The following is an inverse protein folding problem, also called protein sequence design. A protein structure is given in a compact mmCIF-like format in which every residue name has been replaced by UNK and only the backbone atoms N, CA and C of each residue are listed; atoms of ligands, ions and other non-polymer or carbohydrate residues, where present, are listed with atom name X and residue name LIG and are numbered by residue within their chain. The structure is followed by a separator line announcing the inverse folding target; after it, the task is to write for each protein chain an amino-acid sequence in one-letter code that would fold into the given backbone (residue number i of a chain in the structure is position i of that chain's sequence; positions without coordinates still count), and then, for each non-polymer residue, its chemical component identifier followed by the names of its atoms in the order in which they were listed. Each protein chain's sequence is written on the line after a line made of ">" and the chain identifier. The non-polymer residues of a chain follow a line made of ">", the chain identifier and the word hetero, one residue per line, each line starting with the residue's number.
data_IF_937631630829
#
_entry.id   IF_937631630829
#
_cell.length_a   1.000
_cell.length_b   1.000
_cell.length_c   1.000
_cell.angle_alpha   90.00
_cell.angle_beta   90.00
_cell.angle_gamma   90.00
#
_symmetry.space_group_name_H-M   'P 1'
#
loop_
_entity.id
_entity.type
_entity.pdbx_description
1 polymer ?
#
# COMPACT_ATOMS: atom_id res chain seq x y z
N UNK A 1 44.15 -69.03 8.93
CA UNK A 1 45.02 -68.32 7.32
C UNK A 1 44.51 -68.93 6.71
N UNK A 2 44.29 -68.36 5.02
CA UNK A 2 45.15 -67.12 4.53
C UNK A 2 43.63 -66.10 4.49
N UNK A 3 44.35 -64.58 4.66
CA UNK A 3 43.36 -63.41 4.70
C UNK A 3 43.39 -62.58 3.17
N UNK A 4 42.30 -62.54 2.66
CA UNK A 4 42.09 -61.14 2.07
C UNK A 4 41.37 -60.32 2.00
N UNK A 5 41.76 -58.80 2.32
CA UNK A 5 41.68 -57.83 2.70
C UNK A 5 40.78 -57.09 1.79
N UNK A 6 39.63 -56.63 1.45
CA UNK A 6 38.67 -56.08 0.21
C UNK A 6 38.72 -54.59 1.03
N UNK A 7 39.09 -53.51 0.61
CA UNK A 7 38.69 -51.95 0.95
C UNK A 7 37.70 -51.57 0.07
N UNK A 8 37.14 -50.40 0.99
CA UNK A 8 36.45 -49.10 0.35
C UNK A 8 35.25 -49.71 -0.42
N UNK A 9 33.92 -48.59 -0.14
CA UNK A 9 33.89 -47.11 -0.06
C UNK A 9 32.66 -47.04 0.78
N UNK A 10 32.83 -45.64 1.73
CA UNK A 10 31.79 -45.02 2.49
C UNK A 10 31.09 -44.11 1.22
N UNK A 11 29.63 -44.49 1.10
CA UNK A 11 28.67 -43.77 0.45
C UNK A 11 28.14 -42.94 0.97
N UNK A 12 28.40 -41.91 1.69
CA UNK A 12 27.51 -40.75 2.30
C UNK A 12 26.15 -39.94 1.42
N UNK A 13 24.97 -40.49 1.67
CA UNK A 13 24.11 -39.76 0.60
C UNK A 13 23.97 -38.95 1.69
N UNK A 14 24.28 -37.60 1.16
CA UNK A 14 24.00 -36.43 1.73
C UNK A 14 22.42 -35.97 1.05
N UNK A 15 21.63 -35.93 1.86
CA UNK A 15 20.33 -35.61 2.48
C UNK A 15 20.05 -34.19 2.47
N UNK A 16 19.83 -33.57 1.12
CA UNK A 16 19.66 -32.15 0.63
C UNK A 16 18.15 -32.13 1.86
N UNK A 17 17.78 -32.02 2.63
CA UNK A 17 16.56 -31.45 3.51
C UNK A 17 16.02 -30.11 2.77
N UNK A 18 15.46 -30.14 1.55
CA UNK A 18 14.96 -28.87 1.46
C UNK A 18 13.55 -28.77 2.57
N UNK A 19 13.96 -27.45 2.98
CA UNK A 19 13.17 -27.04 4.42
C UNK A 19 12.07 -26.54 3.11
N UNK A 20 10.92 -27.12 3.09
CA UNK A 20 9.65 -26.64 2.33
C UNK A 20 9.25 -25.31 3.54
N UNK A 21 9.71 -24.08 3.29
CA UNK A 21 9.03 -22.83 4.18
C UNK A 21 7.28 -22.78 3.89
N UNK A 22 6.78 -22.95 4.25
CA UNK A 22 5.28 -22.93 4.31
C UNK A 22 5.14 -21.87 3.78
N UNK A 23 4.70 -21.18 2.72
CA UNK A 23 4.04 -20.83 1.76
C UNK A 23 2.39 -20.58 2.53
N UNK A 24 2.52 -20.42 3.79
CA UNK A 24 0.70 -20.05 4.64
C UNK A 24 0.41 -19.02 3.20
N UNK A 25 -0.28 -18.81 2.24
CA UNK A 25 -1.03 -18.07 1.55
C UNK A 25 -2.04 -17.80 2.77
N UNK A 26 -1.67 -16.85 3.16
CA UNK A 26 -2.66 -16.33 4.46
C UNK A 26 -3.95 -16.53 4.06
N UNK A 27 -4.81 -16.61 4.34
CA UNK A 27 -6.57 -16.42 4.08
C UNK A 27 -6.27 -15.02 4.71
N UNK A 28 -6.73 -13.77 4.12
CA UNK A 28 -6.71 -12.47 4.26
C UNK A 28 -6.64 -12.10 5.89
N UNK A 29 -5.93 -11.81 6.72
CA UNK A 29 -5.70 -12.00 8.34
C UNK A 29 -6.66 -10.07 8.32
N UNK A 30 -7.88 -10.10 9.09
CA UNK A 30 -8.33 -9.03 9.18
C UNK A 30 -7.32 -8.00 10.18
N UNK A 31 -7.15 -7.00 9.07
CA UNK A 31 -6.09 -6.30 9.51
C UNK A 31 -6.96 -4.87 10.35
N UNK A 32 -6.56 -3.96 11.27
CA UNK A 32 -6.17 -3.13 12.24
C UNK A 32 -5.89 -2.00 10.94
N UNK A 33 -6.39 -1.17 10.00
CA UNK A 33 -6.46 -0.26 9.58
C UNK A 33 -6.58 1.26 9.63
N UNK A 34 -5.77 2.17 9.56
CA UNK A 34 -6.19 3.43 9.69
C UNK A 34 -5.79 4.56 8.54
N UNK A 35 -6.83 5.57 8.53
CA UNK A 35 -7.25 6.38 7.47
C UNK A 35 -6.52 7.55 7.99
N UNK A 36 -5.65 8.36 7.73
CA UNK A 36 -5.26 9.72 7.79
C UNK A 36 -5.63 10.64 6.87
N UNK A 37 -6.94 11.13 6.80
CA UNK A 37 -7.46 11.97 6.03
C UNK A 37 -8.30 11.30 5.55
N UNK A 38 -10.02 11.02 6.23
CA UNK A 38 -11.33 10.83 6.15
C UNK A 38 -12.03 11.44 4.50
N UNK A 39 -11.33 12.55 3.84
CA UNK A 39 -12.04 13.22 2.67
C UNK A 39 -12.58 12.18 1.93
N UNK A 40 -12.94 12.33 0.79
CA UNK A 40 -13.85 11.62 -0.59
C UNK A 40 -12.78 10.12 -0.79
N UNK A 41 -11.28 10.24 -0.89
CA UNK A 41 -10.72 9.40 -1.79
C UNK A 41 -10.54 8.21 -0.05
N UNK A 42 -9.86 8.99 1.18
CA UNK A 42 -9.78 7.96 2.22
C UNK A 42 -10.91 7.42 2.60
N UNK A 43 -11.86 8.41 2.66
CA UNK A 43 -13.15 7.91 3.38
C UNK A 43 -14.00 6.79 2.23
N UNK A 44 -13.56 6.97 1.18
CA UNK A 44 -13.89 5.92 0.38
C UNK A 44 -13.46 4.31 0.81
N UNK A 45 -12.14 4.73 0.48
CA UNK A 45 -11.03 3.57 0.81
C UNK A 45 -11.68 2.80 2.24
N UNK A 46 -11.75 3.61 2.88
CA UNK A 46 -11.90 2.78 4.69
C UNK A 46 -13.20 2.83 4.47
N UNK A 47 -14.14 3.08 3.67
CA UNK A 47 -15.60 2.29 4.17
C UNK A 47 -15.70 1.16 3.15
N UNK A 48 -14.51 0.58 1.97
CA UNK A 48 -14.63 -0.13 1.32
C UNK A 48 -14.24 -1.56 2.33
N UNK A 49 -12.33 -0.74 3.25
CA UNK A 49 -12.16 -1.97 3.76
C UNK A 49 -13.03 -2.74 4.76
N UNK A 50 -13.49 -1.26 5.68
CA UNK A 50 -14.77 -1.66 6.46
C UNK A 50 -15.90 -2.95 6.12
N UNK A 51 -16.03 -2.73 4.65
CA UNK A 51 -16.89 -4.27 4.14
C UNK A 51 -16.70 -5.02 3.26
N UNK A 52 -14.94 -4.93 3.46
CA UNK A 52 -13.97 -6.20 3.39
C UNK A 52 -13.83 -6.97 5.10
N UNK A 53 -14.22 -6.38 5.78
CA UNK A 53 -14.34 -6.95 7.22
C UNK A 53 -12.65 -6.40 8.15
N UNK A 54 -12.11 -5.78 7.28
CA UNK A 54 -11.15 -5.11 8.22
C UNK A 54 -11.59 -3.97 9.16
N UNK A 55 -10.81 -3.83 10.51
CA UNK A 55 -10.96 -2.82 11.54
C UNK A 55 -10.18 -1.95 11.05
N UNK A 56 -11.15 -0.54 10.70
CA UNK A 56 -11.07 0.76 10.41
C UNK A 56 -11.14 2.07 11.45
N UNK A 57 -9.68 2.55 11.51
CA UNK A 57 -9.99 4.40 12.33
C UNK A 57 -9.73 5.26 11.22
N UNK A 58 -10.93 5.90 10.62
CA UNK A 58 -11.38 7.06 10.34
C UNK A 58 -10.52 7.78 10.76
N UNK A 59 -9.79 8.86 10.03
CA UNK A 59 -9.25 10.00 11.02
C UNK A 59 -9.51 11.01 10.03
N UNK A 60 -10.14 12.33 11.07
CA UNK A 60 -9.97 13.70 10.62
C UNK A 60 -8.99 14.53 11.94
N UNK A 61 -9.37 16.06 11.09
CA UNK A 61 -8.91 16.98 12.75
C UNK A 61 -9.97 17.15 13.28
N UNK A 62 -11.12 17.08 13.08
CA UNK A 62 -12.48 17.11 13.94
C UNK A 62 -13.21 16.05 13.65
N UNK A 63 -12.78 14.95 14.46
CA UNK A 63 -13.25 13.01 14.57
C UNK A 63 -15.06 13.57 14.32
N UNK A 64 -15.39 14.66 14.91
CA UNK A 64 -16.77 14.56 15.23
C UNK A 64 -17.51 14.33 13.79
N UNK A 65 -17.43 15.04 12.72
CA UNK A 65 -17.54 14.87 11.86
C UNK A 65 -17.42 13.79 11.11
N UNK A 66 -17.46 12.68 11.51
CA UNK A 66 -17.30 11.50 10.71
C UNK A 66 -18.07 10.46 11.88
N UNK A 67 -18.70 11.19 12.96
CA UNK A 67 -19.75 9.83 13.82
C UNK A 67 -20.79 9.77 12.94
N UNK A 68 -21.46 10.40 12.05
CA UNK A 68 -22.76 9.77 11.22
C UNK A 68 -22.06 8.44 10.07
N UNK A 69 -20.62 9.18 9.79
CA UNK A 69 -20.32 7.78 9.28
C UNK A 69 -20.29 6.62 9.60
N UNK A 70 -19.48 6.55 10.66
CA UNK A 70 -18.82 5.12 11.49
C UNK A 70 -20.19 4.99 12.12
N UNK A 71 -21.08 5.32 12.25
CA UNK A 71 -22.24 4.47 12.55
C UNK A 71 -23.18 3.58 12.01
N UNK A 72 -22.86 4.06 10.46
CA UNK A 72 -23.60 3.66 9.55
C UNK A 72 -23.01 2.42 9.22
N UNK A 73 -21.45 2.66 9.00
CA UNK A 73 -20.18 1.22 8.78
C UNK A 73 -20.69 0.19 10.04
N UNK A 74 -20.81 0.63 11.14
CA UNK A 74 -21.38 -0.68 12.48
C UNK A 74 -19.70 -0.93 13.20
N UNK A 75 -20.02 -2.12 13.71
CA UNK A 75 -18.88 -2.27 14.91
C UNK A 75 -17.24 -1.76 14.45
N UNK A 76 -17.06 -2.44 13.08
CA UNK A 76 -15.89 -2.34 12.88
C UNK A 76 -15.32 -0.93 12.24
N UNK A 77 -15.85 0.09 12.47
CA UNK A 77 -15.52 1.43 12.00
C UNK A 77 -14.93 2.17 13.26
N UNK A 78 -14.38 3.07 13.45
CA UNK A 78 -14.12 4.22 14.43
C UNK A 78 -13.90 5.69 14.15
N UNK A 79 -13.64 6.75 15.10
CA UNK A 79 -13.53 7.55 14.47
C UNK A 79 -11.88 8.12 15.41
N UNK A 80 -11.55 9.27 15.07
CA UNK A 80 -10.42 9.51 15.44
C UNK A 80 -9.30 10.79 15.08
N UNK A 81 -8.60 11.63 16.18
CA UNK A 81 -7.36 12.22 15.91
C UNK A 81 -6.34 11.21 14.94
N UNK A 82 -5.60 12.25 13.97
CA UNK A 82 -4.13 11.61 13.29
C UNK A 82 -3.35 10.60 14.21
N UNK A 83 -3.35 10.85 15.41
CA UNK A 83 -2.48 10.76 16.44
C UNK A 83 -2.73 8.92 16.74
N UNK A 84 -4.29 9.17 17.39
CA UNK A 84 -5.06 7.97 17.68
C UNK A 84 -5.02 6.92 16.68
N UNK A 85 -5.22 7.38 15.35
CA UNK A 85 -5.28 6.35 14.16
C UNK A 85 -3.72 6.07 13.94
N UNK A 86 -2.49 6.78 13.80
CA UNK A 86 -1.55 6.52 14.02
C UNK A 86 -0.69 5.32 15.29
N UNK A 87 -1.39 5.34 16.55
CA UNK A 87 -1.41 4.43 17.16
C UNK A 87 -2.41 2.83 16.68
N UNK A 88 -3.56 3.43 16.39
CA UNK A 88 -4.09 1.91 16.43
C UNK A 88 -3.74 1.20 14.91
N UNK A 89 -3.00 2.11 13.76
CA UNK A 89 -3.31 0.82 12.57
C UNK A 89 -1.96 0.36 12.97
N UNK A 90 -1.41 -0.81 12.37
CA UNK A 90 -0.51 -1.72 11.95
C UNK A 90 -0.50 -1.46 10.37
N UNK A 91 -1.75 -0.77 9.28
CA UNK A 91 -1.51 -0.61 8.19
C UNK A 91 -1.96 0.98 7.95
N UNK A 92 -1.55 1.85 7.67
CA UNK A 92 -1.91 3.58 7.94
C UNK A 92 -1.87 4.07 6.27
N UNK A 93 -3.25 4.27 5.80
CA UNK A 93 -3.41 4.74 4.93
C UNK A 93 -3.07 6.67 5.05
N UNK A 94 -2.36 7.10 4.25
CA UNK A 94 -2.61 8.40 4.22
C UNK A 94 -2.60 9.11 2.73
N UNK A 95 -3.97 9.60 3.32
CA UNK A 95 -5.06 10.49 2.24
C UNK A 95 -5.05 11.86 2.42
N UNK A 96 -4.09 12.75 2.65
CA UNK A 96 -4.30 14.19 3.20
C UNK A 96 -3.37 14.71 2.04
N UNK A 97 -3.56 16.51 2.09
CA UNK A 97 -3.11 17.10 0.87
C UNK A 97 -1.50 17.12 1.46
N UNK A 98 -0.64 16.68 -0.28
CA UNK A 98 0.85 16.63 0.33
C UNK A 98 1.76 17.11 0.92
N UNK A 99 1.22 18.39 1.08
CA UNK A 99 1.99 19.26 1.92
C UNK A 99 1.59 18.83 3.59
N UNK A 100 0.68 18.61 3.90
CA UNK A 100 1.03 17.89 5.48
C UNK A 100 1.83 16.86 5.27
N UNK A 101 2.57 16.20 4.34
CA UNK A 101 3.34 15.14 4.66
C UNK A 101 4.86 15.33 5.83
N UNK A 102 5.71 16.51 5.72
CA UNK A 102 6.58 16.82 6.16
C UNK A 102 6.18 17.32 7.69
N UNK A 103 5.24 17.66 8.18
CA UNK A 103 4.38 18.00 9.67
C UNK A 103 4.13 16.18 9.94
N UNK A 104 2.94 15.77 9.24
CA UNK A 104 2.53 14.48 10.02
C UNK A 104 3.66 13.38 9.90
N UNK A 105 5.34 13.38 9.19
CA UNK A 105 6.05 12.47 9.34
C UNK A 105 6.86 13.03 10.28
N UNK A 106 6.90 14.38 11.01
CA UNK A 106 7.67 14.96 12.37
C UNK A 106 6.62 14.46 13.64
N UNK A 107 5.18 14.88 13.57
CA UNK A 107 4.38 14.51 14.56
C UNK A 107 4.25 13.11 14.80
N UNK A 108 3.79 12.09 14.07
CA UNK A 108 3.31 10.94 14.17
C UNK A 108 4.62 10.08 13.91
N UNK A 109 6.27 10.61 14.40
CA UNK A 109 7.25 9.81 13.66
C UNK A 109 6.94 8.70 14.92
N UNK A 110 7.02 8.31 15.82
CA UNK A 110 7.31 7.29 16.90
C UNK A 110 6.54 6.39 16.44
N UNK A 111 5.09 7.22 16.44
CA UNK A 111 3.67 6.02 16.53
C UNK A 111 4.03 5.19 14.78
N UNK A 112 4.65 5.43 13.63
CA UNK A 112 4.62 5.33 12.45
C UNK A 112 6.07 4.27 12.19
N UNK A 113 7.00 4.29 12.95
CA UNK A 113 8.24 3.79 12.54
C UNK A 113 7.92 2.19 12.92
N UNK A 114 8.73 1.71 11.79
CA UNK A 114 8.28 0.00 11.70
C UNK A 114 6.85 0.12 10.97
N UNK A 115 5.80 0.59 10.64
CA UNK A 115 4.47 0.26 10.35
C UNK A 115 4.98 0.26 8.69
N UNK A 116 3.74 -0.02 8.56
CA UNK A 116 2.81 0.31 6.61
C UNK A 116 2.55 1.44 6.30
N UNK A 117 3.07 2.04 5.44
CA UNK A 117 1.94 3.07 4.78
C UNK A 117 2.07 3.63 3.66
N UNK A 118 0.74 3.36 3.51
CA UNK A 118 0.66 3.49 1.89
C UNK A 118 0.23 5.07 2.06
N UNK A 119 0.91 5.81 1.01
CA UNK A 119 0.66 7.30 0.64
C UNK A 119 0.28 7.02 -0.65
N UNK A 120 -1.21 7.48 -0.89
CA UNK A 120 -1.95 7.63 -1.30
C UNK A 120 -1.97 9.55 -2.11
N UNK A 121 -1.00 10.93 -1.59
CA UNK A 121 -1.06 11.55 -1.25
C UNK A 121 -0.33 11.95 -2.76
N UNK A 122 -0.40 13.47 -3.13
CA UNK A 122 0.25 14.04 -4.69
C UNK A 122 0.67 15.01 -4.47
N UNK A 123 1.62 15.48 -4.99
CA UNK A 123 1.63 17.28 -5.27
C UNK A 123 0.98 17.76 -6.08
N UNK A 124 0.86 18.93 -5.68
CA UNK A 124 0.09 19.57 -7.09
C UNK A 124 1.28 20.05 -7.49
N UNK A 125 0.37 20.96 -8.52
CA UNK A 125 1.50 21.47 -9.84
C UNK A 125 2.53 22.12 -9.07
N UNK A 126 4.03 22.90 -9.88
CA UNK A 126 5.16 23.60 -8.99
C UNK A 126 4.55 25.23 -9.35
N UNK A 127 3.46 25.71 -8.56
CA UNK A 127 2.97 27.13 -8.72
C UNK A 127 3.97 27.80 -7.52
N UNK A 128 5.45 27.48 -7.86
CA UNK A 128 6.13 27.97 -6.60
C UNK A 128 6.25 26.71 -5.36
N UNK A 129 5.73 25.73 -5.24
CA UNK A 129 5.39 25.23 -4.09
C UNK A 129 6.49 24.46 -3.87
N UNK A 130 7.48 24.65 -2.64
CA UNK A 130 9.00 24.19 -2.82
C UNK A 130 9.14 22.19 -2.43
N UNK A 131 7.97 21.78 -1.72
CA UNK A 131 7.76 20.18 -1.37
C UNK A 131 6.97 19.98 -2.94
N UNK A 132 6.56 20.43 -3.54
CA UNK A 132 6.17 19.99 -5.78
C UNK A 132 7.67 19.72 -6.12
N UNK A 133 8.15 21.03 -6.02
CA UNK A 133 9.05 21.47 -6.84
C UNK A 133 10.15 20.42 -6.42
N UNK A 134 10.61 19.78 -5.53
CA UNK A 134 11.33 18.88 -4.68
C UNK A 134 10.83 17.11 -4.94
N UNK A 135 9.62 17.13 -5.31
CA UNK A 135 8.71 15.88 -5.71
C UNK A 135 8.98 15.77 -7.26
N UNK A 136 8.29 16.67 -8.05
CA UNK A 136 9.04 16.91 -9.27
C UNK A 136 10.57 16.19 -9.88
N UNK A 137 11.38 17.06 -9.18
CA UNK A 137 12.72 16.89 -9.28
C UNK A 137 13.31 15.58 -8.75
N UNK A 138 13.08 15.22 -7.70
CA UNK A 138 13.83 13.81 -7.28
C UNK A 138 12.55 12.92 -7.21
N UNK A 139 11.37 12.80 -7.70
CA UNK A 139 10.32 11.79 -7.94
C UNK A 139 9.32 11.56 -6.87
N UNK A 140 8.59 11.49 -6.94
CA UNK A 140 7.47 11.54 -5.94
C UNK A 140 7.84 10.41 -4.37
N UNK A 141 7.92 9.27 -5.03
CA UNK A 141 8.42 8.60 -4.08
C UNK A 141 9.74 8.46 -3.23
N UNK A 142 10.38 9.17 -3.65
CA UNK A 142 12.00 9.35 -3.02
C UNK A 142 11.37 10.20 -2.30
N UNK A 143 11.07 11.39 -2.58
CA UNK A 143 10.23 12.48 -1.60
C UNK A 143 9.46 12.05 -0.76
N UNK A 144 8.64 11.38 -0.70
CA UNK A 144 7.82 11.04 0.40
C UNK A 144 8.15 10.14 1.39
N UNK A 145 9.19 9.30 1.06
CA UNK A 145 9.90 8.52 1.90
C UNK A 145 10.87 9.32 2.47
N UNK A 146 11.53 10.79 2.56
CA UNK A 146 12.07 11.12 2.94
C UNK A 146 11.82 12.09 3.98
N UNK A 147 10.08 12.30 3.91
CA UNK A 147 9.46 12.87 4.81
C UNK A 147 8.67 11.81 5.89
N UNK A 148 8.72 10.24 5.65
CA UNK A 148 8.14 9.27 6.54
C UNK A 148 9.21 8.37 6.73
N UNK A 149 10.26 8.76 7.34
CA UNK A 149 11.45 7.85 7.80
C UNK A 149 11.44 6.98 8.42
N UNK A 150 11.85 5.76 8.54
CA UNK A 150 11.83 4.79 9.44
C UNK A 150 10.04 4.13 9.16
N UNK A 151 9.56 4.61 8.43
CA UNK A 151 7.94 3.63 7.69
C UNK A 151 8.95 2.81 6.37
N UNK A 152 7.72 1.71 6.87
CA UNK A 152 7.43 0.63 5.25
C UNK A 152 6.48 1.21 4.68
N UNK A 153 7.17 2.10 3.63
CA UNK A 153 6.68 3.11 2.74
C UNK A 153 6.29 2.21 1.60
N UNK A 154 4.50 2.39 1.05
CA UNK A 154 4.28 2.02 -0.57
C UNK A 154 3.51 2.76 -0.66
N UNK A 155 3.83 3.80 -2.11
CA UNK A 155 2.96 4.34 -3.41
C UNK A 155 2.19 3.20 -3.58
N UNK A 156 0.81 4.05 -2.87
CA UNK A 156 -0.42 3.29 -3.27
C UNK A 156 -1.55 4.25 -3.34
N UNK A 157 -2.40 3.88 -4.01
CA UNK A 157 -4.05 4.41 -4.51
C UNK A 157 -3.72 5.85 -4.91
N UNK A 158 -2.61 6.48 -5.13
CA UNK A 158 -2.51 7.99 -5.30
C UNK A 158 -2.29 8.46 -6.95
N UNK A 159 -2.77 7.23 -7.66
CA UNK A 159 -2.77 7.31 -9.03
C UNK A 159 -4.67 7.18 -9.73
N UNK A 160 -5.34 6.92 -8.25
CA UNK A 160 -6.88 6.65 -8.76
C UNK A 160 -7.75 8.14 -7.90
N UNK A 161 -8.81 8.14 -8.31
CA UNK A 161 -9.67 8.66 -7.66
C UNK A 161 -10.94 7.75 -6.88
N UNK A 162 -11.97 8.74 -6.36
CA UNK A 162 -12.71 7.82 -5.20
C UNK A 162 -13.84 7.44 -6.63
N UNK A 163 -14.50 7.99 -6.85
CA UNK A 163 -15.18 7.41 -8.12
C UNK A 163 -14.77 5.74 -8.92
N UNK A 164 -13.68 6.04 -9.35
CA UNK A 164 -13.21 5.15 -10.19
C UNK A 164 -12.64 3.73 -9.30
N UNK A 165 -12.13 3.98 -7.87
CA UNK A 165 -12.16 2.64 -6.46
C UNK A 165 -14.03 2.22 -6.76
N UNK A 166 -14.69 3.04 -6.19
CA UNK A 166 -16.14 2.85 -6.00
C UNK A 166 -16.87 1.85 -7.13
N UNK A 167 -16.47 2.57 -8.10
CA UNK A 167 -17.01 2.05 -9.44
C UNK A 167 -16.37 0.92 -9.08
N UNK A 168 -15.33 0.27 -9.43
CA UNK A 168 -14.78 -1.00 -9.56
C UNK A 168 -14.91 -2.11 -8.43
N UNK A 169 -15.26 -1.78 -7.07
CA UNK A 169 -15.70 -2.27 -6.10
C UNK A 169 -17.36 -2.98 -6.77
N UNK A 170 -17.73 -2.23 -7.44
CA UNK A 170 -19.46 -3.31 -8.24
C UNK A 170 -19.19 -3.76 -9.07
N UNK A 171 -17.90 -3.90 -10.16
CA UNK A 171 -17.98 -4.84 -11.18
C UNK A 171 -17.67 -6.36 -10.76
N UNK A 172 -18.64 -7.04 -11.78
CA UNK A 172 -18.09 -8.41 -11.79
C UNK A 172 -16.93 -8.96 -12.46
N UNK A 173 -16.72 -7.77 -13.63
CA UNK A 173 -15.58 -7.80 -14.72
C UNK A 173 -14.42 -7.43 -14.13
N UNK A 174 -13.61 -7.05 -15.45
CA UNK A 174 -12.14 -5.93 -15.45
C UNK A 174 -12.15 -4.92 -14.01
N UNK A 175 -11.36 -4.89 -12.91
CA UNK A 175 -11.12 -4.32 -12.34
C UNK A 175 -10.12 -3.16 -12.48
N UNK A 176 -10.23 -2.25 -11.79
CA UNK A 176 -9.67 -1.05 -11.71
C UNK A 176 -8.46 -1.50 -11.10
N UNK A 177 -7.10 -0.93 -12.27
CA UNK A 177 -5.95 -1.19 -12.25
C UNK A 177 -5.32 -0.22 -11.40
N UNK A 178 -4.68 -0.39 -10.24
CA UNK A 178 -3.92 0.09 -8.85
C UNK A 178 -2.80 0.09 -8.96
N UNK A 179 -1.83 1.10 -9.55
CA UNK A 179 -0.11 1.01 -9.60
C UNK A 179 0.34 1.64 -8.38
N UNK A 180 1.21 0.19 -7.84
CA UNK A 180 2.24 0.02 -6.63
C UNK A 180 3.56 -0.33 -6.52
N UNK A 181 4.34 0.85 -6.02
CA UNK A 181 6.03 0.99 -5.42
C UNK A 181 5.73 1.36 -4.31
N UNK A 182 6.79 0.04 -4.05
CA UNK A 182 7.70 0.02 -2.75
C UNK A 182 9.34 -0.64 -2.70
N UNK A 183 9.93 0.21 -1.73
CA UNK A 183 11.55 -1.00 -1.17
C UNK A 183 11.32 -2.37 -0.39
N UNK A 184 9.98 -2.29 0.18
CA UNK A 184 9.96 -3.36 0.35
C UNK A 184 8.79 -4.68 0.28
N UNK A 185 9.60 -5.43 -0.19
CA UNK A 185 8.41 -6.63 -1.03
C UNK A 185 7.26 -7.06 0.33
N UNK A 186 7.24 -7.44 1.48
CA UNK A 186 6.67 -7.61 2.37
C UNK A 186 5.37 -6.45 2.46
N UNK A 187 5.39 -5.32 2.44
CA UNK A 187 4.90 -4.12 2.72
C UNK A 187 3.63 -4.17 1.49
N UNK A 188 4.58 -4.37 0.37
CA UNK A 188 4.31 -4.29 -1.18
C UNK A 188 2.81 -5.18 -1.47
N UNK A 189 3.39 -6.58 -0.83
CA UNK A 189 2.23 -8.06 -0.89
C UNK A 189 0.96 -7.41 0.00
N UNK A 190 1.63 -6.76 1.44
CA UNK A 190 -0.03 -6.42 2.01
C UNK A 190 -0.83 -5.10 1.42
N UNK A 191 -0.12 -4.15 0.80
CA UNK A 191 -0.58 -3.23 0.03
C UNK A 191 -1.31 -3.74 -0.91
N UNK A 192 -0.85 -5.12 -1.91
CA UNK A 192 -1.24 -5.39 -2.96
C UNK A 192 -3.05 -6.14 -2.99
N UNK A 193 -2.75 -7.08 -1.27
CA UNK A 193 -4.04 -7.84 -0.52
C UNK A 193 -4.64 -6.56 -0.47
N UNK A 194 -4.77 -4.93 -0.01
CA UNK A 194 -5.37 -4.14 0.22
C UNK A 194 -5.87 -3.13 -0.68
N UNK A 195 -5.45 -3.70 -2.16
CA UNK A 195 -6.06 -2.97 -2.89
C UNK A 195 -6.94 -3.83 -3.52
N UNK A 196 -7.10 -5.43 -3.29
CA UNK A 196 -8.02 -6.47 -3.99
C UNK A 196 -8.99 -6.64 -2.96
N UNK A 197 -8.85 -5.75 -1.51
CA UNK A 197 -9.87 -6.04 -0.67
C UNK A 197 -11.12 -4.72 -0.84
N UNK A 198 -10.55 -3.86 -1.40
CA UNK A 198 -11.37 -2.83 -2.24
C UNK A 198 -11.93 -2.96 -3.77
N UNK A 199 -12.04 -4.25 -3.90
CA UNK A 199 -12.63 -4.28 -5.60
C UNK A 199 -11.58 -3.95 -6.57
N UNK A 200 -10.33 -3.67 -6.36
CA UNK A 200 -9.52 -3.30 -7.55
C UNK A 200 -8.04 -4.29 -7.79
N UNK A 201 -7.72 -4.36 -8.97
CA UNK A 201 -6.34 -5.13 -8.82
C UNK A 201 -4.76 -4.06 -8.74
N UNK A 202 -3.74 -4.93 -8.50
CA UNK A 202 -2.76 -4.17 -8.30
C UNK A 202 -1.80 -4.28 -9.12
N UNK A 203 -1.03 -3.44 -9.38
CA UNK A 203 -0.09 -3.38 -10.69
C UNK A 203 1.07 -2.75 -10.19
N UNK A 204 2.20 -4.04 -9.60
CA UNK A 204 3.49 -3.62 -8.96
C UNK A 204 4.09 -2.97 -10.47
N UNK A 205 4.55 -1.84 -10.53
CA UNK A 205 5.65 -1.37 -11.24
C UNK A 205 7.12 -1.17 -10.33
N UNK A 206 7.70 -1.63 -9.56
CA UNK A 206 8.75 -2.05 -8.70
C UNK A 206 8.96 -1.23 -7.75
N UNK A 207 10.26 -0.34 -7.29
CA UNK A 207 10.87 0.14 -6.47
C UNK A 207 10.09 1.28 -6.27
N UNK A 208 10.36 2.17 -5.15
CA UNK A 208 10.16 3.67 -5.37
C UNK A 208 10.23 4.80 -6.15
N UNK A 209 11.28 4.85 -6.62
CA UNK A 209 11.76 5.42 -8.13
C UNK A 209 11.07 5.27 -9.10
N UNK A 210 10.55 4.18 -9.42
CA UNK A 210 9.06 3.57 -10.33
C UNK A 210 7.79 4.08 -10.25
N UNK A 211 7.89 5.31 -8.97
CA UNK A 211 6.23 6.03 -8.21
C UNK A 211 6.54 7.12 -9.61
N UNK A 212 7.61 7.62 -10.18
CA UNK A 212 7.21 8.64 -11.42
C UNK A 212 6.45 8.12 -12.11
N UNK A 213 6.68 6.84 -12.65
CA UNK A 213 5.19 6.79 -14.09
C UNK A 213 4.21 6.68 -13.72
N UNK A 214 3.33 6.67 -12.62
CA UNK A 214 2.33 7.17 -12.02
C UNK A 214 1.64 8.20 -10.92
N UNK A 215 3.04 8.96 -11.02
CA UNK A 215 2.71 10.29 -9.66
C UNK A 215 2.25 11.57 -11.15
N UNK A 216 1.62 12.56 -10.54
CA UNK A 216 0.98 13.35 -11.43
C UNK A 216 1.74 13.71 -12.78
N UNK A 217 1.18 13.59 -13.63
CA UNK A 217 1.66 14.71 -15.20
C UNK A 217 2.65 13.01 -15.69
N UNK A 218 2.73 12.04 -15.14
CA UNK A 218 2.97 10.34 -15.63
C UNK A 218 1.78 9.27 -16.25
N UNK A 219 2.38 8.74 -17.11
CA UNK A 219 1.68 7.98 -17.88
C UNK A 219 0.09 6.93 -17.29
N UNK A 220 0.67 6.85 -15.47
CA UNK A 220 0.04 6.13 -15.17
C UNK A 220 -1.06 6.64 -13.73
N UNK A 221 -0.91 7.81 -14.33
CA UNK A 221 -1.81 8.77 -13.27
C UNK A 221 -2.88 9.07 -14.13
N UNK A 222 -4.10 8.81 -13.21
CA UNK A 222 -5.49 8.82 -13.16
C UNK A 222 -5.56 8.37 -14.75
N UNK A 223 -4.78 7.16 -15.50
CA UNK A 223 -5.43 6.14 -16.10
C UNK A 223 -6.89 5.93 -16.28
N UNK A 224 -6.92 5.23 -15.21
CA UNK A 224 -8.63 4.80 -14.88
C UNK A 224 -8.96 3.62 -15.61
N UNK A 225 -7.81 2.58 -16.02
CA UNK A 225 -8.14 1.25 -16.79
C UNK A 225 -7.75 0.25 -16.07
N UNK A 226 -8.39 -0.95 -16.55
CA UNK A 226 -7.99 -2.18 -15.94
C UNK A 226 -6.44 -2.19 -15.72
N UNK A 227 -5.71 -3.99 -15.08
CA UNK A 227 -4.83 -3.65 -14.93
C UNK A 227 -4.04 -4.17 -15.88
N UNK A 228 -4.60 -5.03 -17.18
CA UNK A 228 -4.25 -5.69 -18.18
C UNK A 228 -3.35 -4.25 -18.80
N UNK A 229 -4.65 -3.49 -19.30
CA UNK A 229 -3.98 -1.90 -19.87
C UNK A 229 -3.32 -0.67 -19.35
N UNK A 230 -3.25 -1.00 -17.65
CA UNK A 230 -2.48 -0.16 -17.16
C UNK A 230 -1.19 -0.52 -17.52
N UNK A 231 -1.01 -2.10 -16.88
CA UNK A 231 0.83 -2.19 -17.31
C UNK A 231 1.04 -2.21 -18.80
N UNK A 232 -0.10 -2.27 -20.10
CA UNK A 232 0.65 -2.35 -21.21
C UNK A 232 1.25 -0.14 -21.28
N UNK A 233 0.28 0.50 -20.76
CA UNK A 233 0.72 1.64 -20.65
C UNK A 233 2.25 2.42 -20.12
N UNK A 234 2.14 1.08 -18.98
CA UNK A 234 3.48 1.41 -18.10
C UNK A 234 4.69 0.55 -18.59
N UNK A 235 4.44 0.30 -20.23
CA UNK A 235 5.53 -0.95 -20.47
C UNK A 235 5.79 -2.65 -19.29
N UNK A 236 4.58 -2.36 -18.61
CA UNK A 236 5.04 -3.70 -17.67
C UNK A 236 4.64 -4.73 -18.56
N UNK A 237 5.83 -6.19 -17.99
CA UNK A 237 5.15 -7.39 -18.75
C UNK A 237 3.74 -7.84 -18.71
N UNK A 238 3.10 -8.63 -19.30
CA UNK A 238 1.49 -9.11 -18.81
C UNK A 238 1.73 -10.12 -17.51
N UNK A 239 0.49 -9.87 -17.47
CA UNK A 239 0.58 -10.88 -16.10
C UNK A 239 1.09 -12.28 -16.26
N UNK A 240 1.71 -12.93 -15.36
CA UNK A 240 2.28 -14.47 -15.50
C UNK A 240 0.85 -15.47 -14.97
#
# INVERSE_FOLDING_TARGET
>A
MPTFLRFIVFGLAAFWTFALCPLTANAAEKQRISVIGAGSHGGTIGQLWVKAGHEVMLSSRNPGELDALVKQLGPLASAGTPQQAAAFGSVILFAVPYNALPQLGRDLAPALRGKIVLDATNPPPDEGNPLSREAYANGVGETSAKYLPGTRLVRAFSATDATSINASSRRDGEKLGVPLASNDAQALQVAAQLVRDVGSEPVITGDLASARTFQRGGPGFRANTDASALRKLLGLPPDA
#
